data_IF_140721269783
#
_entry.id   IF_140721269783
#
_cell.length_a   1.000
_cell.length_b   1.000
_cell.length_c   1.000
_cell.angle_alpha   90.00
_cell.angle_beta   90.00
_cell.angle_gamma   90.00
#
_symmetry.space_group_name_H-M   'P 1'
#
loop_
_entity.id
_entity.type
_entity.pdbx_description
1 polymer ?
#
# COMPACT_ATOMS: atom_id res chain seq x y z
N UNK A 1 0.47 13.81 -2.42
CA UNK A 1 0.52 13.05 -1.34
C UNK A 1 0.16 12.97 -0.37
N UNK A 2 -0.51 12.25 0.01
CA UNK A 2 -1.92 11.83 1.32
C UNK A 2 -0.84 10.99 2.01
N UNK A 3 -0.54 12.12 3.43
CA UNK A 3 -0.01 11.46 4.99
C UNK A 3 -0.38 10.20 5.33
N UNK A 4 -1.50 10.27 5.13
CA UNK A 4 -2.12 8.98 6.09
C UNK A 4 -1.38 7.77 5.57
N UNK A 5 -1.39 7.60 4.29
CA UNK A 5 -0.58 6.36 2.87
C UNK A 5 0.30 6.14 3.54
N UNK A 6 1.03 7.38 3.40
CA UNK A 6 2.70 7.39 3.91
C UNK A 6 3.26 6.65 5.56
N UNK A 7 2.55 7.21 6.14
CA UNK A 7 2.76 6.75 7.90
C UNK A 7 2.64 5.50 8.27
N UNK A 8 1.32 4.71 7.17
CA UNK A 8 0.70 3.62 7.11
C UNK A 8 1.98 2.73 6.54
N UNK A 9 2.61 3.01 5.59
CA UNK A 9 3.81 2.52 5.00
C UNK A 9 5.11 2.80 5.83
N UNK A 10 5.18 3.50 6.86
CA UNK A 10 6.36 3.70 7.50
C UNK A 10 6.12 2.91 8.69
N UNK A 11 5.28 3.06 9.04
CA UNK A 11 4.63 1.88 10.36
C UNK A 11 4.72 0.37 9.96
N UNK A 12 4.71 0.25 8.82
CA UNK A 12 4.64 -1.16 8.84
C UNK A 12 6.03 -1.90 8.86
N UNK A 13 6.82 -0.87 8.29
CA UNK A 13 8.23 -1.31 8.30
C UNK A 13 8.86 -1.44 9.91
N UNK A 14 8.35 0.12 10.24
CA UNK A 14 9.02 0.46 11.79
C UNK A 14 9.17 -0.54 12.89
N UNK A 15 10.39 -1.12 13.21
CA UNK A 15 10.62 -2.06 14.58
C UNK A 15 10.13 -3.38 13.74
N UNK A 16 9.91 -4.50 12.77
CA UNK A 16 9.47 -5.08 12.47
C UNK A 16 10.58 -5.62 10.99
N UNK A 17 10.76 -6.88 11.19
CA UNK A 17 11.29 -8.15 10.40
C UNK A 17 12.89 -7.44 9.72
N UNK A 18 12.87 -7.69 8.37
CA UNK A 18 14.41 -6.99 7.85
C UNK A 18 13.87 -5.73 7.14
N UNK A 19 12.91 -5.19 7.32
CA UNK A 19 12.88 -4.08 7.06
C UNK A 19 12.49 -3.93 5.48
N UNK A 20 11.79 -4.90 4.66
CA UNK A 20 10.99 -4.69 3.73
C UNK A 20 9.82 -5.37 4.23
N UNK A 21 8.41 -4.43 3.45
CA UNK A 21 6.72 -4.78 3.44
C UNK A 21 6.66 -6.06 3.19
N UNK A 22 6.09 -7.16 4.55
CA UNK A 22 5.64 -8.15 3.91
C UNK A 22 4.10 -8.19 3.47
N UNK A 23 3.57 -9.70 3.21
CA UNK A 23 2.69 -9.52 2.77
C UNK A 23 1.16 -9.15 3.49
N UNK A 24 1.49 -9.39 5.30
CA UNK A 24 0.85 -9.20 5.87
C UNK A 24 1.00 -7.80 6.42
N UNK A 25 1.76 -6.85 6.03
CA UNK A 25 1.96 -5.61 6.12
C UNK A 25 0.99 -4.90 5.29
N UNK A 26 1.38 -5.75 3.41
CA UNK A 26 0.55 -5.26 2.95
C UNK A 26 -0.83 -5.31 2.89
N UNK A 27 -1.26 -6.15 3.24
CA UNK A 27 -2.84 -6.56 3.79
C UNK A 27 -2.76 -5.29 4.90
N UNK A 28 -2.37 -4.77 5.64
CA UNK A 28 -3.05 -3.42 6.16
C UNK A 28 -2.85 -1.83 5.89
N UNK A 29 -2.39 -2.13 4.74
CA UNK A 29 -1.99 -0.95 3.71
C UNK A 29 -3.52 -0.90 3.14
N UNK A 30 -3.36 -1.84 2.70
CA UNK A 30 -4.88 -1.76 1.42
C UNK A 30 -5.91 -2.01 2.31
N UNK A 31 -6.45 -2.63 3.52
CA UNK A 31 -7.40 -2.50 4.32
C UNK A 31 -7.83 -1.04 4.37
N UNK A 32 -6.84 -0.05 4.90
CA UNK A 32 -6.80 1.14 5.26
C UNK A 32 -7.21 2.07 3.53
N UNK A 33 -6.13 1.84 2.40
CA UNK A 33 -6.41 2.41 1.32
C UNK A 33 -8.39 2.25 1.13
N UNK A 34 -8.55 1.07 1.37
CA UNK A 34 -10.34 0.39 1.00
C UNK A 34 -11.38 1.22 1.65
N UNK A 35 -10.43 1.49 3.22
CA UNK A 35 -11.19 1.84 4.23
C UNK A 35 -11.70 3.61 4.01
N UNK A 36 -10.75 4.21 3.59
CA UNK A 36 -10.55 5.44 2.96
C UNK A 36 -11.57 6.04 2.15
N UNK A 37 -11.86 4.98 1.78
CA UNK A 37 -13.47 5.09 0.51
C UNK A 37 -13.04 5.66 -1.22
N UNK A 38 -12.28 6.24 -1.06
CA UNK A 38 -11.78 7.48 -1.94
C UNK A 38 -10.28 6.91 -2.98
N UNK A 39 -9.81 6.89 -3.93
CA UNK A 39 -9.23 6.96 -4.70
C UNK A 39 -8.83 7.63 -5.93
N UNK A 40 -8.89 9.03 -5.22
CA UNK A 40 -8.24 10.37 -6.59
C UNK A 40 -7.16 9.89 -6.87
N UNK A 41 -6.66 10.94 -7.97
CA UNK A 41 -5.01 11.39 -8.43
C UNK A 41 -3.96 10.98 -7.15
N UNK A 42 -4.68 11.71 -6.30
CA UNK A 42 -3.76 11.80 -5.32
C UNK A 42 -3.24 10.53 -4.28
N UNK A 43 -4.24 9.84 -4.43
CA UNK A 43 -4.28 8.45 -3.76
C UNK A 43 -3.41 7.62 -4.37
N UNK A 44 -3.77 7.70 -5.65
CA UNK A 44 -2.48 6.80 -6.88
C UNK A 44 -1.31 6.94 -6.99
N UNK A 45 -0.74 8.50 -6.73
CA UNK A 45 0.33 9.02 -6.78
C UNK A 45 1.00 8.77 -5.62
N UNK A 46 0.32 8.91 -4.47
CA UNK A 46 0.59 8.45 -3.14
C UNK A 46 0.80 6.50 -3.52
N UNK A 47 -0.01 6.23 -3.52
CA UNK A 47 0.46 4.51 -4.17
C UNK A 47 2.05 4.20 -5.20
N UNK A 48 1.89 4.82 -5.97
CA UNK A 48 3.12 4.71 -6.31
C UNK A 48 4.63 5.11 -5.40
N UNK A 49 4.33 6.44 -5.11
CA UNK A 49 5.44 6.61 -3.99
C UNK A 49 6.07 5.56 -3.22
N UNK A 50 4.93 4.75 -2.67
CA UNK A 50 5.07 3.93 -1.78
C UNK A 50 6.04 2.47 -2.31
N UNK A 51 5.22 2.28 -3.42
CA UNK A 51 5.57 1.23 -4.28
C UNK A 51 7.15 1.39 -4.84
N UNK A 52 7.81 2.64 -4.50
CA UNK A 52 8.71 3.03 -5.38
C UNK A 52 9.95 3.08 -4.15
N UNK A 53 9.54 3.80 -3.22
CA UNK A 53 10.39 4.15 -1.64
C UNK A 53 10.67 3.12 -0.53
N UNK A 54 9.68 2.24 -0.50
CA UNK A 54 9.34 1.04 0.30
C UNK A 54 10.62 0.32 -0.24
N UNK A 55 11.10 -0.99 0.52
CA UNK A 55 11.48 -2.15 0.08
C UNK A 55 10.04 -3.54 0.09
N UNK A 56 9.73 -4.31 -0.80
CA UNK A 56 8.67 -5.20 -0.67
C UNK A 56 9.43 -6.62 -0.71
N UNK A 57 8.97 -7.68 -0.33
CA UNK A 57 8.86 -8.91 -0.43
C UNK A 57 8.26 -8.73 -1.99
N UNK A 58 8.78 -9.65 -2.45
CA UNK A 58 8.21 -10.20 -4.10
C UNK A 58 6.64 -10.58 -4.06
N UNK A 59 6.40 -11.33 -2.76
CA UNK A 59 4.94 -12.06 -2.53
C UNK A 59 4.54 -10.72 -2.19
N UNK A 60 4.72 -9.61 -1.23
CA UNK A 60 3.95 -8.69 -1.22
C UNK A 60 3.74 -7.90 -2.32
N UNK A 61 4.72 -7.76 -2.96
CA UNK A 61 4.39 -6.67 -4.11
C UNK A 61 3.43 -7.17 -4.82
N UNK A 62 3.22 -8.77 -5.40
CA UNK A 62 2.92 -9.50 -6.11
C UNK A 62 1.38 -9.30 -5.74
N UNK A 63 1.13 -9.98 -4.70
CA UNK A 63 0.02 -9.76 -3.94
C UNK A 63 -0.73 -8.27 -3.93
N UNK A 64 -0.23 -7.13 -3.78
CA UNK A 64 -0.79 -6.07 -2.99
C UNK A 64 -1.10 -5.20 -4.30
N UNK A 65 -0.24 -5.27 -5.90
CA UNK A 65 -0.71 -5.07 -7.01
C UNK A 65 -2.16 -5.47 -7.62
N UNK A 66 -1.94 -7.28 -7.76
CA UNK A 66 -3.40 -7.50 -7.91
C UNK A 66 -4.72 -6.99 -6.98
N UNK A 67 -4.41 -6.57 -5.98
CA UNK A 67 -5.53 -6.38 -4.91
C UNK A 67 -5.90 -4.92 -5.32
N UNK A 68 -5.06 -3.75 -5.39
CA UNK A 68 -5.06 -2.55 -5.73
C UNK A 68 -6.03 -1.99 -6.96
N UNK A 69 -5.28 -3.13 -8.11
CA UNK A 69 -6.03 -3.53 -9.52
C UNK A 69 -7.65 -4.06 -9.25
N UNK A 70 -7.71 -5.09 -8.56
CA UNK A 70 -8.75 -5.73 -8.66
C UNK A 70 -9.73 -4.17 -7.85
N UNK A 71 -9.82 -3.62 -6.70
CA UNK A 71 -10.22 -2.70 -6.35
C UNK A 71 -10.73 -1.67 -6.76
N UNK A 72 -9.93 -1.07 -7.67
CA UNK A 72 -9.82 0.42 -8.73
C UNK A 72 -10.66 -0.36 -9.58
N UNK A 73 -10.69 -1.90 -10.33
CA UNK A 73 -11.54 -1.76 -10.96
C UNK A 73 -13.26 -2.00 -10.49
N UNK A 74 -13.30 -2.02 -8.95
CA UNK A 74 -14.81 -2.23 -8.89
C UNK A 74 -15.76 -1.22 -8.37
N UNK A 75 -14.34 0.12 -8.37
CA UNK A 75 -15.49 1.23 -8.32
C UNK A 75 -15.27 2.18 -9.68
N UNK A 76 -15.09 1.97 -10.60
CA UNK A 76 -15.41 2.20 -12.27
C UNK A 76 -16.63 1.93 -12.21
#
# INVERSE_FOLDING_TARGET
MDKRLIELAEAAITGQGDGRISTEDAMKIIEAVKDGGIYTEVEKDTMEYIRDNFKWTDAADDWFRNQIASWAASKA
#
